data_IF_213979807920
#
_entry.id   IF_213979807920
#
_cell.length_a   1.000
_cell.length_b   1.000
_cell.length_c   1.000
_cell.angle_alpha   90.00
_cell.angle_beta   90.00
_cell.angle_gamma   90.00
#
_symmetry.space_group_name_H-M   'P 1'
#
loop_
_entity.id
_entity.type
_entity.pdbx_description
1 polymer ?
#
# COMPACT_ATOMS: atom_id res chain seq x y z
N UNK A 1 -33.17 -4.56 1.42
CA UNK A 1 -32.19 -5.60 2.01
C UNK A 1 -30.88 -5.41 2.04
N UNK A 2 -30.15 -5.31 2.88
CA UNK A 2 -28.49 -4.66 3.12
C UNK A 2 -27.99 -5.77 3.10
N UNK A 3 -27.08 -5.65 1.68
CA UNK A 3 -26.30 -6.16 1.14
C UNK A 3 -24.89 -5.93 1.81
N UNK A 4 -24.76 -6.53 3.25
CA UNK A 4 -22.84 -6.17 3.30
C UNK A 4 -21.67 -6.44 2.26
N UNK A 5 -21.49 -6.25 1.76
CA UNK A 5 -19.97 -7.01 0.48
C UNK A 5 -19.05 -6.00 0.73
N UNK A 6 -18.20 -7.21 1.63
CA UNK A 6 -16.49 -6.87 2.05
C UNK A 6 -15.93 -7.83 0.28
N UNK A 7 -15.86 -7.31 -0.67
CA UNK A 7 -15.25 -7.39 -1.50
C UNK A 7 -14.22 -5.89 -1.38
N UNK A 8 -12.95 -6.08 -1.18
CA UNK A 8 -12.30 -5.13 -1.11
C UNK A 8 -11.82 -4.68 -2.72
N UNK A 9 -12.87 -5.24 -3.35
CA UNK A 9 -12.66 -4.41 -4.85
C UNK A 9 -14.18 -4.51 -5.34
N UNK A 10 -14.83 -3.03 -6.16
CA UNK A 10 -15.86 -2.49 -6.10
C UNK A 10 -17.01 -2.91 -7.59
N UNK A 11 -16.02 -4.08 -8.65
CA UNK A 11 -16.59 -4.85 -9.51
C UNK A 11 -17.91 -5.53 -9.20
N UNK A 12 -19.14 -5.25 -9.64
CA UNK A 12 -20.36 -5.04 -9.19
C UNK A 12 -21.46 -4.37 -8.55
N UNK A 13 -20.41 -3.37 -7.72
CA UNK A 13 -21.22 -2.43 -7.01
C UNK A 13 -22.17 -1.83 -7.94
N UNK A 14 -23.18 -1.10 -7.37
CA UNK A 14 -24.15 -0.38 -6.94
C UNK A 14 -23.50 1.37 -7.84
N UNK A 15 -24.56 2.18 -8.83
CA UNK A 15 -23.75 3.28 -9.25
C UNK A 15 -23.79 4.09 -8.27
N UNK A 16 -24.52 4.17 -6.82
CA UNK A 16 -24.03 5.19 -6.15
C UNK A 16 -22.83 4.37 -5.14
N UNK A 17 -22.26 3.47 -4.73
CA UNK A 17 -21.28 2.96 -3.96
C UNK A 17 -19.69 3.13 -4.98
N UNK A 18 -20.27 3.10 -6.33
CA UNK A 18 -19.07 3.45 -7.39
C UNK A 18 -18.47 4.66 -7.52
N UNK A 19 -19.75 5.83 -7.55
CA UNK A 19 -19.71 7.21 -7.46
C UNK A 19 -19.15 7.72 -6.18
N UNK A 20 -19.87 7.45 -5.19
CA UNK A 20 -18.75 7.50 -3.71
C UNK A 20 -17.83 7.35 -3.51
N UNK A 21 -17.16 6.14 -4.08
CA UNK A 21 -15.70 5.86 -4.27
C UNK A 21 -15.00 6.91 -4.78
N UNK A 22 -14.97 7.13 -5.85
CA UNK A 22 -15.06 7.98 -7.27
C UNK A 22 -14.18 9.82 -6.07
N UNK A 23 -15.22 9.73 -5.41
CA UNK A 23 -14.78 11.21 -4.66
C UNK A 23 -14.25 11.18 -3.59
N UNK A 24 -13.48 9.41 -3.16
CA UNK A 24 -12.17 9.67 -2.13
C UNK A 24 -10.91 9.75 -2.79
N UNK A 25 -9.96 9.25 -1.84
CA UNK A 25 -8.85 9.47 -2.23
C UNK A 25 -7.69 7.77 -2.13
N UNK A 26 -9.17 6.95 -2.97
CA UNK A 26 -8.64 5.42 -2.93
C UNK A 26 -8.49 5.74 -4.27
N UNK A 27 -7.20 4.40 -4.88
CA UNK A 27 -6.94 4.66 -6.39
C UNK A 27 -8.01 3.54 -6.86
N UNK A 28 -8.16 4.75 -8.39
CA UNK A 28 -9.26 3.92 -8.91
C UNK A 28 -9.61 2.64 -9.61
N UNK A 29 -8.31 2.17 -9.75
CA UNK A 29 -8.21 0.37 -9.72
C UNK A 29 -9.08 -0.45 -9.29
N UNK A 30 -9.83 0.36 -7.81
CA UNK A 30 -10.75 -0.19 -6.63
C UNK A 30 -12.35 -0.76 -7.38
N UNK A 31 -12.88 0.47 -8.52
CA UNK A 31 -13.96 0.62 -9.26
C UNK A 31 -14.57 -0.59 -9.69
N UNK A 32 -13.11 -0.76 -11.19
CA UNK A 32 -12.79 -2.23 -11.63
C UNK A 32 -11.97 -3.28 -10.81
N UNK A 33 -11.73 -3.70 -9.98
CA UNK A 33 -11.20 -4.99 -8.95
C UNK A 33 -12.56 -5.39 -8.60
N UNK A 34 -12.45 -6.93 -9.36
CA UNK A 34 -13.56 -7.96 -8.68
C UNK A 34 -12.53 -8.83 -7.44
N UNK A 35 -11.54 -8.73 -7.04
CA UNK A 35 -11.29 -9.50 -5.65
C UNK A 35 -9.65 -8.39 -5.13
N UNK A 36 -9.81 -8.60 -4.14
CA UNK A 36 -8.06 -8.54 -2.92
C UNK A 36 -7.83 -9.88 -3.06
N UNK A 37 -6.37 -9.99 -3.52
CA UNK A 37 -5.01 -10.96 -2.90
C UNK A 37 -4.30 -10.74 -2.40
N UNK A 38 -4.30 -10.99 -1.37
CA UNK A 38 -3.12 -10.66 0.04
C UNK A 38 -2.22 -12.76 0.11
N UNK A 39 -0.89 -11.86 -0.49
CA UNK A 39 -0.03 -13.15 -0.28
C UNK A 39 0.74 -12.57 0.73
N UNK A 40 0.81 -13.61 1.53
CA UNK A 40 1.94 -13.20 3.34
C UNK A 40 2.63 -14.16 3.63
N UNK A 41 3.65 -14.33 4.21
CA UNK A 41 4.27 -15.01 5.11
C UNK A 41 3.84 -14.91 6.60
N UNK A 42 4.01 -15.38 7.26
CA UNK A 42 4.32 -15.57 8.55
C UNK A 42 5.29 -16.28 9.11
N UNK A 43 5.56 -15.74 10.83
CA UNK A 43 6.84 -16.30 11.39
C UNK A 43 6.53 -15.73 12.81
N UNK A 44 7.26 -16.85 13.83
CA UNK A 44 7.25 -15.98 15.16
C UNK A 44 7.22 -14.68 15.52
N UNK A 45 6.83 -13.98 16.20
CA UNK A 45 7.80 -12.99 17.40
C UNK A 45 8.82 -12.97 17.36
N UNK A 46 9.67 -11.65 16.19
CA UNK A 46 11.00 -11.83 16.44
C UNK A 46 11.39 -10.40 16.89
N UNK A 47 12.71 -10.24 17.88
CA UNK A 47 12.73 -9.30 18.93
C UNK A 47 14.53 -9.34 18.66
N UNK A 48 15.32 -8.73 18.26
CA UNK A 48 16.84 -8.62 18.25
C UNK A 48 17.42 -8.49 19.94
N UNK A 49 18.36 -9.48 20.60
CA UNK A 49 18.60 -9.36 21.36
C UNK A 49 17.77 -9.87 22.86
N UNK A 50 16.88 -10.58 22.19
CA UNK A 50 15.93 -11.56 22.66
C UNK A 50 16.23 -13.13 22.93
N UNK A 51 17.15 -13.56 23.92
CA UNK A 51 17.31 -15.19 23.51
C UNK A 51 16.15 -16.37 23.35
N UNK A 52 16.24 -17.05 22.06
CA UNK A 52 15.12 -17.47 21.37
C UNK A 52 13.94 -16.99 20.71
N UNK A 53 14.17 -15.39 20.45
CA UNK A 53 13.16 -14.49 19.67
C UNK A 53 14.09 -14.15 18.88
N UNK A 54 15.42 -14.34 18.18
CA UNK A 54 15.96 -13.20 17.65
C UNK A 54 15.53 -13.61 16.19
N UNK A 55 15.34 -12.68 15.05
CA UNK A 55 15.40 -12.98 14.11
C UNK A 55 16.16 -13.52 12.80
N UNK A 56 15.23 -14.70 12.46
CA UNK A 56 15.64 -15.48 11.00
C UNK A 56 15.56 -15.01 9.88
N UNK A 57 16.61 -13.89 10.15
CA UNK A 57 16.67 -12.94 8.37
C UNK A 57 16.78 -14.24 7.43
N UNK A 58 17.70 -15.00 7.45
CA UNK A 58 17.19 -16.28 6.06
C UNK A 58 16.51 -16.51 6.03
N UNK A 59 15.29 -17.01 6.88
CA UNK A 59 14.11 -17.49 6.59
C UNK A 59 12.65 -16.30 6.36
N UNK A 60 13.00 -15.20 6.86
CA UNK A 60 12.72 -13.95 6.43
C UNK A 60 12.76 -13.50 5.13
N UNK A 61 13.80 -13.63 4.26
CA UNK A 61 14.63 -12.89 3.04
C UNK A 61 13.95 -14.30 1.83
N UNK A 62 14.13 -15.42 2.57
CA UNK A 62 13.38 -16.56 1.68
C UNK A 62 12.18 -16.42 1.48
N UNK A 63 11.25 -16.12 2.60
CA UNK A 63 9.92 -15.85 2.60
C UNK A 63 9.46 -14.81 1.24
N UNK A 64 10.15 -13.56 2.04
CA UNK A 64 9.72 -12.32 1.20
C UNK A 64 10.13 -12.87 -0.39
N UNK A 65 11.00 -13.26 -0.53
CA UNK A 65 11.66 -14.11 -2.30
C UNK A 65 10.28 -14.46 -2.85
N UNK A 66 9.99 -15.27 -1.78
CA UNK A 66 8.45 -16.29 -2.52
C UNK A 66 7.32 -15.07 -2.64
N UNK A 67 7.30 -14.63 -1.98
CA UNK A 67 5.80 -13.71 -1.84
C UNK A 67 6.08 -12.58 -3.15
N UNK A 68 7.43 -12.11 -3.38
CA UNK A 68 7.53 -11.31 -4.53
C UNK A 68 7.30 -12.51 -5.54
N UNK A 69 7.89 -13.29 -5.91
CA UNK A 69 7.52 -14.30 -7.20
C UNK A 69 5.86 -14.46 -7.20
N UNK A 70 5.75 -15.00 -5.97
CA UNK A 70 4.12 -15.36 -5.88
C UNK A 70 3.25 -14.09 -6.66
N UNK A 71 3.53 -13.17 -6.03
CA UNK A 71 3.03 -11.18 -6.66
C UNK A 71 3.24 -11.42 -7.87
N UNK A 72 4.05 -11.60 -8.16
CA UNK A 72 4.42 -11.46 -9.80
C UNK A 72 3.89 -12.04 -10.95
N UNK A 73 3.53 -13.28 -10.65
CA UNK A 73 2.97 -14.32 -11.06
C UNK A 73 1.06 -13.70 -11.32
N UNK A 74 0.78 -13.41 -10.09
CA UNK A 74 -0.47 -12.32 -10.49
C UNK A 74 -0.73 -10.86 -11.14
N UNK A 75 0.45 -10.04 -11.20
CA UNK A 75 0.85 -9.64 -12.14
C UNK A 75 0.58 -9.50 -13.38
N UNK A 76 1.30 -10.77 -13.98
CA UNK A 76 1.43 -11.11 -15.36
C UNK A 76 -0.03 -11.63 -15.88
N UNK A 77 -1.01 -11.91 -14.73
CA UNK A 77 -2.87 -12.04 -15.76
C UNK A 77 -3.39 -10.85 -14.98
N UNK A 78 -3.29 -9.44 -14.36
CA UNK A 78 -4.00 -8.50 -14.33
C UNK A 78 -2.62 -7.26 -14.25
N UNK A 79 -2.47 -6.75 -15.29
CA UNK A 79 -1.36 -5.62 -15.93
C UNK A 79 -1.96 -4.76 -15.24
N UNK A 80 -2.70 -3.80 -14.98
CA UNK A 80 -3.46 -3.09 -13.68
C UNK A 80 -3.99 -3.51 -12.55
N UNK A 81 -2.89 -3.39 -11.48
CA UNK A 81 -3.52 -3.58 -10.11
C UNK A 81 -3.28 -2.42 -9.25
N UNK A 82 -4.08 -1.88 -8.61
CA UNK A 82 -4.20 -0.76 -6.99
C UNK A 82 -3.66 -1.79 -5.96
N UNK A 83 -2.68 -1.19 -5.23
CA UNK A 83 -2.56 -2.03 -3.56
C UNK A 83 -3.40 -1.18 -2.43
N UNK A 84 -3.57 -1.75 -1.75
CA UNK A 84 -4.11 -0.77 -0.32
C UNK A 84 -3.63 -0.94 0.50
N UNK A 85 -3.49 0.29 0.65
CA UNK A 85 -2.22 1.20 1.58
C UNK A 85 -1.61 0.66 2.57
N UNK A 86 -2.98 -0.49 3.42
CA UNK A 86 -2.96 -0.93 5.09
C UNK A 86 -2.35 -1.92 4.72
N UNK A 87 -2.24 -2.63 3.72
CA UNK A 87 -2.13 -4.01 3.70
C UNK A 87 -1.19 -4.62 2.39
N UNK A 88 -0.20 -3.66 1.82
CA UNK A 88 0.60 -3.25 1.27
C UNK A 88 2.09 -3.36 1.53
N UNK A 89 3.01 -4.37 0.19
CA UNK A 89 4.26 -4.60 0.60
C UNK A 89 5.06 -3.44 0.91
N UNK A 90 5.53 -3.51 1.95
CA UNK A 90 6.77 -2.23 3.04
C UNK A 90 7.78 -1.69 1.54
N UNK A 91 8.18 -3.15 0.86
CA UNK A 91 9.23 -2.61 -0.28
C UNK A 91 8.91 -2.34 -1.59
N UNK A 92 7.19 -1.88 -1.43
CA UNK A 92 6.89 -1.21 -3.33
C UNK A 92 7.45 0.13 -3.55
N UNK A 93 8.19 -0.52 -4.58
CA UNK A 93 9.17 0.62 -5.10
C UNK A 93 7.90 1.70 -6.04
N UNK A 94 7.19 1.31 -6.32
CA UNK A 94 5.85 2.30 -7.21
C UNK A 94 4.89 2.95 -6.04
N UNK A 95 5.20 2.75 -4.80
CA UNK A 95 4.26 3.21 -4.35
C UNK A 95 3.07 4.33 -4.44
N UNK A 96 3.70 4.94 -5.06
CA UNK A 96 2.95 6.35 -5.21
C UNK A 96 1.55 6.00 -6.37
N UNK A 97 2.11 5.17 -7.62
CA UNK A 97 0.68 4.80 -8.64
C UNK A 97 0.20 3.73 -7.94
N UNK A 98 0.83 2.58 -7.13
CA UNK A 98 0.20 1.00 -6.43
C UNK A 98 -1.34 2.11 -5.69
N UNK A 99 -0.47 2.96 -4.44
CA UNK A 99 -1.40 3.32 -3.75
C UNK A 99 -2.59 4.37 -4.06
N UNK A 100 -2.26 5.56 -4.45
CA UNK A 100 -3.15 6.45 -5.01
C UNK A 100 -3.32 7.30 -6.79
N UNK A 101 -2.53 6.45 -7.19
CA UNK A 101 -2.46 6.51 -8.97
C UNK A 101 -2.73 7.87 -9.34
N UNK A 102 -3.23 8.05 -10.17
CA UNK A 102 -3.41 9.45 -10.78
C UNK A 102 -3.93 10.62 -9.45
N UNK A 103 -4.32 10.27 -8.29
CA UNK A 103 -4.90 11.20 -7.39
C UNK A 103 -3.35 11.82 -6.75
N UNK A 104 -1.96 11.28 -6.78
CA UNK A 104 -0.89 11.15 -6.40
C UNK A 104 -0.38 12.81 -5.92
N UNK A 105 -0.73 13.44 -7.44
CA UNK A 105 -0.55 14.58 -7.44
C UNK A 105 -1.32 16.17 -6.48
N UNK A 106 -2.18 15.90 -6.40
CA UNK A 106 -3.46 16.27 -5.48
C UNK A 106 -3.28 16.34 -4.30
N UNK A 107 -3.34 15.06 -3.85
CA UNK A 107 -2.78 14.42 -2.65
C UNK A 107 -1.52 15.40 -2.50
N UNK A 108 -0.37 15.48 -2.91
CA UNK A 108 0.78 15.67 -2.85
C UNK A 108 0.93 17.37 -2.57
N UNK A 109 -0.09 18.16 -3.19
CA UNK A 109 -0.85 19.78 -3.23
C UNK A 109 -1.34 19.58 -1.37
N UNK A 110 -2.17 18.92 -1.51
CA UNK A 110 -2.93 19.16 -0.20
C UNK A 110 -1.97 18.76 1.28
N UNK A 111 -0.72 17.59 0.84
CA UNK A 111 -0.26 17.58 1.73
C UNK A 111 0.86 18.51 2.21
N UNK A 112 1.07 19.40 1.17
CA UNK A 112 2.00 20.41 0.82
C UNK A 112 1.34 21.73 1.85
N UNK A 113 0.16 21.62 1.66
CA UNK A 113 -0.79 22.77 2.24
C UNK A 113 -0.86 23.03 3.73
N UNK A 114 -1.09 22.00 4.24
CA UNK A 114 -1.75 21.31 5.41
C UNK A 114 -0.20 21.04 6.33
N UNK A 115 0.48 20.67 5.70
CA UNK A 115 1.53 19.83 6.84
C UNK A 115 2.81 20.45 5.87
N UNK A 116 2.82 21.52 5.40
CA UNK A 116 4.07 22.31 4.92
C UNK A 116 5.81 22.29 5.44
N UNK A 117 5.65 21.60 6.86
CA UNK A 117 6.88 21.36 8.00
C UNK A 117 6.61 20.05 7.63
N UNK A 118 5.82 19.36 7.39
CA UNK A 118 6.23 17.57 6.94
C UNK A 118 6.41 17.13 8.81
N UNK A 119 5.29 17.82 9.79
CA UNK A 119 5.28 17.04 11.06
C UNK A 119 5.06 15.62 10.92
N UNK A 120 3.74 15.06 9.75
CA UNK A 120 3.43 13.95 9.77
C UNK A 120 4.34 13.13 8.69
N UNK A 121 5.35 12.35 9.28
CA UNK A 121 5.81 11.43 8.44
C UNK A 121 5.33 9.92 8.37
N UNK A 122 4.86 9.33 7.58
CA UNK A 122 4.73 7.64 7.07
C UNK A 122 5.58 7.32 5.88
N UNK A 123 6.32 5.87 6.17
CA UNK A 123 6.76 5.41 5.33
C UNK A 123 5.88 5.07 4.29
N UNK A 124 5.87 5.13 2.79
CA UNK A 124 5.50 5.42 1.72
C UNK A 124 3.71 6.39 1.36
N UNK A 125 3.97 7.59 2.43
CA UNK A 125 3.49 8.06 3.34
C UNK A 125 3.15 9.11 1.56
N UNK A 126 2.11 9.86 1.39
CA UNK A 126 2.05 10.83 0.52
C UNK A 126 3.33 11.95 1.10
N UNK A 127 4.08 12.08 0.03
CA UNK A 127 5.59 13.41 0.06
C UNK A 127 6.52 12.62 1.15
N UNK A 128 6.28 11.17 1.42
CA UNK A 128 7.35 10.50 2.20
C UNK A 128 8.92 10.47 1.13
N UNK A 129 8.91 10.71 -0.19
CA UNK A 129 9.93 10.35 -0.77
C UNK A 129 10.96 12.35 -0.58
N UNK A 130 9.97 13.14 -0.09
CA UNK A 130 11.00 14.26 0.54
C UNK A 130 11.60 14.22 1.50
N UNK A 131 11.78 13.27 2.07
CA UNK A 131 12.38 12.67 3.79
C UNK A 131 13.34 11.40 3.20
N UNK A 132 14.40 11.50 4.55
CA UNK A 132 15.09 10.28 4.73
C UNK A 132 14.16 9.22 5.39
N UNK A 133 14.71 7.63 4.99
CA UNK A 133 13.74 6.50 5.62
C UNK A 133 13.45 6.41 7.00
N UNK A 134 14.06 7.35 7.76
CA UNK A 134 13.71 7.39 9.23
C UNK A 134 12.59 8.94 9.40
N UNK A 135 12.17 9.26 8.61
CA UNK A 135 11.47 10.72 8.84
C UNK A 135 12.11 12.02 9.36
N UNK A 136 13.31 11.94 9.95
CA UNK A 136 14.15 13.23 10.23
C UNK A 136 14.64 14.00 9.62
N UNK A 137 14.86 13.88 8.41
CA UNK A 137 15.89 15.01 7.44
C UNK A 137 15.02 14.79 6.64
N UNK A 138 14.38 15.96 6.03
CA UNK A 138 14.61 16.38 4.64
C UNK A 138 15.57 16.09 3.41
N UNK A 139 15.33 15.30 2.72
CA UNK A 139 16.07 15.63 1.48
C UNK A 139 16.07 16.00 0.37
N UNK A 140 16.18 17.78 0.41
CA UNK A 140 16.48 19.22 -0.31
C UNK A 140 16.07 18.85 -2.05
N UNK A 141 15.29 18.97 -2.50
CA UNK A 141 15.12 18.76 -4.05
C UNK A 141 16.58 19.13 -4.39
#
# INVERSE_FOLDING_TARGET
>A
MSGNGSSTGLAGASDVARTATRDTAMNPAVLDAFALAIIAGEGPPAFPGITGHEPDIRSARSAAKRITEASATLRTVVPRVGSYVSESDFFERDWQDAFWGVHYPRLLAIKKSYDPDGLFFVHHGVNSEAWSDDGFTRLRA
#
